data_IF_248842941541
#
_entry.id   IF_248842941541
#
_cell.length_a   1.000
_cell.length_b   1.000
_cell.length_c   1.000
_cell.angle_alpha   90.00
_cell.angle_beta   90.00
_cell.angle_gamma   90.00
#
_symmetry.space_group_name_H-M   'P 1'
#
loop_
_entity.id
_entity.type
_entity.pdbx_description
1 polymer ?
#
# COMPACT_ATOMS: atom_id res chain seq x y z
N UNK A 1 -7.96 -3.57 -6.53
CA UNK A 1 -6.98 -4.70 -7.25
C UNK A 1 -5.35 -4.53 -6.33
N UNK A 2 -4.57 -3.40 -7.51
CA UNK A 2 -3.15 -2.96 -6.65
C UNK A 2 -2.85 -3.59 -5.25
N UNK A 3 -3.35 -2.86 -4.37
CA UNK A 3 -3.50 -3.27 -2.74
C UNK A 3 -3.68 -4.79 -2.79
N UNK A 4 -4.41 -5.39 -2.93
CA UNK A 4 -4.43 -6.74 -2.67
C UNK A 4 -3.61 -7.51 -3.28
N UNK A 5 -2.93 -7.15 -4.39
CA UNK A 5 -2.01 -7.86 -4.97
C UNK A 5 -0.50 -7.38 -4.81
N UNK A 6 -0.36 -6.47 -3.67
CA UNK A 6 0.80 -5.72 -3.00
C UNK A 6 1.23 -6.85 -2.02
N UNK A 7 0.36 -7.36 -0.75
CA UNK A 7 0.99 -8.42 -0.49
C UNK A 7 2.22 -9.75 -1.19
N UNK A 8 1.22 -9.97 -1.93
CA UNK A 8 2.07 -11.22 -3.35
C UNK A 8 3.90 -10.59 -3.59
N UNK A 9 3.64 -9.90 -4.14
CA UNK A 9 5.13 -8.92 -4.41
C UNK A 9 6.17 -8.35 -3.29
N UNK A 10 5.21 -7.75 -1.78
CA UNK A 10 6.11 -8.21 -0.57
C UNK A 10 6.99 -9.20 -0.17
N UNK A 11 5.78 -10.57 -0.27
CA UNK A 11 6.61 -11.56 -0.29
C UNK A 11 7.23 -12.39 -0.98
N UNK A 12 7.87 -11.60 -2.30
CA UNK A 12 8.88 -11.89 -3.70
C UNK A 12 8.02 -12.69 -3.85
N UNK A 13 6.73 -13.12 -3.88
CA UNK A 13 5.91 -14.47 -4.52
C UNK A 13 5.27 -13.83 -6.39
N UNK A 14 5.15 -15.00 -7.17
CA UNK A 14 4.38 -14.04 -8.35
C UNK A 14 3.39 -14.34 -8.57
N UNK A 15 1.82 -13.23 -8.48
CA UNK A 15 0.90 -13.91 -8.63
C UNK A 15 0.43 -14.69 -9.63
N UNK A 16 -0.53 -15.25 -9.57
CA UNK A 16 -0.97 -16.21 -10.63
C UNK A 16 -2.70 -15.80 -11.16
N UNK A 17 -3.31 -15.62 -10.05
CA UNK A 17 -4.70 -15.45 -10.12
C UNK A 17 -5.31 -14.98 -9.17
N UNK A 18 -6.37 -14.01 -9.50
CA UNK A 18 -7.47 -13.41 -8.63
C UNK A 18 -9.09 -13.66 -8.51
N UNK A 19 -9.37 -13.46 -7.40
CA UNK A 19 -11.10 -13.45 -7.37
C UNK A 19 -11.48 -12.27 -6.78
N UNK A 20 -12.23 -11.80 -7.20
CA UNK A 20 -12.97 -10.36 -6.57
C UNK A 20 -13.80 -11.03 -5.77
N UNK A 21 -13.92 -9.67 -5.05
CA UNK A 21 -15.17 -9.78 -3.49
C UNK A 21 -15.45 -8.85 -3.12
N UNK A 22 -16.74 -8.09 -3.33
CA UNK A 22 -17.68 -7.03 -4.09
C UNK A 22 -18.67 -7.41 -2.89
N UNK A 23 -18.98 -6.21 -2.05
CA UNK A 23 -19.62 -5.91 -0.62
C UNK A 23 -20.35 -4.80 -2.04
N UNK A 24 -22.17 -4.92 -2.50
CA UNK A 24 -22.92 -3.23 -2.88
C UNK A 24 -24.02 -2.93 -2.90
N UNK A 25 -24.48 -1.73 -2.47
CA UNK A 25 -25.35 -1.00 -2.16
C UNK A 25 -25.96 -1.10 -3.48
N UNK A 26 -26.85 -2.52 -4.01
CA UNK A 26 -27.67 -2.08 -5.70
C UNK A 26 -28.89 -0.96 -5.54
N UNK A 27 -29.19 -0.91 -3.91
CA UNK A 27 -30.72 0.18 -4.25
C UNK A 27 -30.01 1.89 -4.01
N UNK A 28 -28.65 2.20 -3.62
CA UNK A 28 -27.71 2.76 -3.32
C UNK A 28 -27.18 3.47 -4.79
N UNK A 29 -26.55 2.37 -5.34
CA UNK A 29 -25.63 3.26 -6.12
C UNK A 29 -25.76 2.68 -7.70
N UNK A 30 -25.95 3.45 -8.32
CA UNK A 30 -26.36 2.26 -9.78
C UNK A 30 -25.74 1.57 -10.37
N UNK A 31 -25.15 0.77 -11.39
CA UNK A 31 -24.95 -0.97 -11.61
C UNK A 31 -23.97 -0.69 -12.65
N UNK A 32 -24.06 1.10 -13.15
CA UNK A 32 -22.81 1.47 -13.67
C UNK A 32 -21.70 1.58 -13.15
N UNK A 33 -21.71 1.76 -11.57
CA UNK A 33 -20.47 2.39 -10.78
C UNK A 33 -20.01 0.73 -10.75
N UNK A 34 -20.32 0.09 -10.48
CA UNK A 34 -19.89 -1.31 -9.84
C UNK A 34 -19.26 -1.81 -11.22
N UNK A 35 -19.74 -1.55 -12.56
CA UNK A 35 -19.16 -2.06 -13.75
C UNK A 35 -17.58 -1.12 -13.90
N UNK A 36 -17.13 -0.12 -13.69
CA UNK A 36 -15.76 0.95 -13.51
C UNK A 36 -15.20 0.18 -12.73
N UNK A 37 -16.24 -0.42 -11.38
CA UNK A 37 -15.12 -0.87 -10.41
C UNK A 37 -14.49 -2.49 -11.09
N UNK A 38 -15.36 -3.18 -11.37
CA UNK A 38 -14.67 -3.96 -11.99
C UNK A 38 -13.99 -4.10 -13.57
N UNK A 39 -13.61 -3.36 -14.32
CA UNK A 39 -13.38 -2.38 -14.89
C UNK A 39 -12.13 -2.20 -14.59
N UNK A 40 -12.00 -1.28 -13.52
CA UNK A 40 -10.09 -1.08 -13.22
C UNK A 40 -9.70 -2.21 -12.64
N UNK A 41 -10.68 -3.03 -11.90
CA UNK A 41 -10.15 -4.10 -11.22
C UNK A 41 -9.43 -5.14 -12.42
N UNK A 42 -10.33 -5.45 -13.29
CA UNK A 42 -9.75 -5.99 -14.56
C UNK A 42 -8.35 -5.91 -15.31
N UNK A 43 -8.37 -4.21 -15.69
CA UNK A 43 -6.90 -3.57 -16.21
C UNK A 43 -5.65 -3.59 -15.33
N UNK A 44 -6.03 -3.70 -14.20
CA UNK A 44 -4.68 -3.94 -12.79
C UNK A 44 -4.25 -5.19 -12.84
N UNK A 45 -5.33 -6.29 -13.31
CA UNK A 45 -5.14 -7.49 -13.35
C UNK A 45 -3.90 -8.03 -14.37
N UNK A 46 -4.59 -7.58 -15.53
CA UNK A 46 -4.30 -7.56 -16.88
C UNK A 46 -2.48 -7.05 -16.88
N UNK A 47 -2.24 -5.87 -16.15
CA UNK A 47 -1.30 -5.05 -15.80
C UNK A 47 -0.35 -6.21 -14.78
N UNK A 48 -0.80 -6.46 -13.95
CA UNK A 48 -0.05 -7.63 -13.16
C UNK A 48 0.12 -8.76 -14.02
N UNK A 49 -0.36 -9.47 -15.23
CA UNK A 49 0.16 -10.62 -15.80
C UNK A 49 -0.82 -11.52 -15.40
N UNK A 50 -1.85 -11.41 -14.52
CA UNK A 50 -3.06 -12.74 -14.29
C UNK A 50 -4.35 -12.05 -14.34
N UNK A 51 -5.01 -13.14 -14.45
CA UNK A 51 -6.74 -13.47 -14.85
C UNK A 51 -7.52 -13.35 -13.50
N UNK A 52 -8.57 -12.73 -13.73
CA UNK A 52 -9.68 -12.55 -12.70
C UNK A 52 -10.73 -14.26 -12.96
N UNK A 53 -10.77 -15.53 -11.97
CA UNK A 53 -11.01 -16.41 -12.70
C UNK A 53 -12.01 -16.35 -12.18
N UNK A 54 -13.08 -15.14 -11.59
CA UNK A 54 -14.73 -15.14 -10.74
C UNK A 54 -14.34 -14.31 -9.79
N UNK A 55 -15.47 -14.72 -8.34
CA UNK A 55 -15.49 -13.61 -7.57
C UNK A 55 -16.96 -14.04 -7.10
N UNK A 56 -17.22 -13.48 -5.70
CA UNK A 56 -18.51 -13.42 -5.66
C UNK A 56 -19.00 -11.78 -4.73
N UNK A 57 -20.37 -11.76 -4.76
CA UNK A 57 -20.69 -9.97 -5.12
C UNK A 57 -22.04 -10.80 -3.70
N UNK A 58 -21.79 -9.55 -2.58
CA UNK A 58 -22.40 -9.34 -1.78
C UNK A 58 -23.67 -8.54 -1.66
N UNK A 59 -24.62 -8.61 -1.32
CA UNK A 59 -25.95 -6.94 -0.85
C UNK A 59 -25.03 -6.53 0.68
N UNK A 60 -24.42 -5.38 0.57
CA UNK A 60 -24.08 -4.10 1.57
C UNK A 60 -24.55 -3.12 1.36
N UNK A 61 -24.60 -2.55 2.77
CA UNK A 61 -25.11 -1.27 3.02
C UNK A 61 -24.37 -0.18 2.37
N UNK A 62 -23.20 -0.24 2.06
CA UNK A 62 -21.70 0.90 1.66
C UNK A 62 -20.96 -0.48 0.61
N UNK A 63 -20.23 0.44 -0.52
CA UNK A 63 -19.53 0.02 -1.49
C UNK A 63 -18.14 -0.33 -1.03
N UNK A 64 -18.20 -1.99 -0.84
CA UNK A 64 -16.89 -2.69 -0.58
C UNK A 64 -16.02 -3.09 -1.54
N UNK A 65 -14.75 -3.39 -2.25
CA UNK A 65 -14.03 -4.46 -2.83
C UNK A 65 -12.66 -5.09 -2.46
N UNK A 66 -12.71 -5.99 -2.94
CA UNK A 66 -11.45 -6.39 -2.35
C UNK A 66 -11.34 -7.57 -3.67
N UNK A 67 -10.08 -8.35 -3.73
CA UNK A 67 -9.23 -9.53 -3.93
C UNK A 67 -8.92 -10.64 -3.09
N UNK A 68 -9.52 -11.86 -2.95
CA UNK A 68 -8.32 -12.88 -2.78
C UNK A 68 -7.43 -12.93 -3.99
N UNK A 69 -5.78 -12.96 -4.02
CA UNK A 69 -4.92 -12.98 -4.79
C UNK A 69 -4.01 -14.66 -4.67
N UNK A 70 -4.11 -15.18 -5.42
CA UNK A 70 -2.92 -16.45 -5.28
C UNK A 70 -1.82 -16.50 -6.01
N UNK A 71 -0.35 -16.37 -5.52
CA UNK A 71 0.65 -16.66 -5.86
C UNK A 71 1.73 -17.61 -5.60
N UNK A 72 2.48 -17.39 -6.01
CA UNK A 72 3.61 -19.04 -5.64
C UNK A 72 4.82 -18.46 -5.57
N UNK A 73 5.77 -19.04 -4.61
CA UNK A 73 7.09 -18.57 -4.42
C UNK A 73 7.69 -19.82 -4.23
N UNK A 74 8.88 -20.39 -4.59
CA UNK A 74 9.93 -20.84 -4.13
C UNK A 74 9.98 -20.57 -2.38
N UNK A 75 10.22 -22.12 -1.31
CA UNK A 75 10.28 -21.82 0.26
C UNK A 75 11.27 -21.36 0.53
N UNK A 76 12.30 -21.74 -0.18
CA UNK A 76 14.01 -21.06 0.01
C UNK A 76 13.96 -19.07 -0.53
N UNK A 77 13.15 -18.97 -0.77
CA UNK A 77 13.44 -17.92 -1.66
C UNK A 77 11.89 -16.46 -0.68
N UNK A 78 10.84 -17.61 0.16
CA UNK A 78 10.03 -16.61 0.65
C UNK A 78 10.62 -15.04 1.44
N UNK A 79 10.39 -13.95 1.78
CA UNK A 79 10.43 -13.11 1.84
C UNK A 79 9.54 -12.52 2.83
N UNK A 80 10.54 -13.13 4.23
CA UNK A 80 10.04 -12.36 5.43
C UNK A 80 9.90 -10.66 5.76
N UNK A 81 9.20 -10.08 6.82
CA UNK A 81 9.06 -8.77 7.61
C UNK A 81 10.09 -9.17 8.82
N UNK A 82 10.51 -9.98 9.01
CA UNK A 82 11.18 -10.34 10.50
C UNK A 82 12.88 -10.98 10.23
N UNK A 83 13.83 -10.87 9.06
CA UNK A 83 15.08 -11.31 8.74
C UNK A 83 16.13 -10.05 8.75
N UNK A 84 15.50 -8.79 9.17
CA UNK A 84 15.87 -7.22 9.43
C UNK A 84 17.61 -7.75 10.22
N UNK A 85 18.77 -6.78 9.89
CA UNK A 85 19.72 -7.16 10.49
C UNK A 85 20.45 -5.54 10.47
N UNK A 86 21.29 -5.52 12.05
CA UNK A 86 21.95 -4.22 12.29
C UNK A 86 22.96 -4.15 10.80
N UNK A 87 23.13 -3.04 10.04
CA UNK A 87 23.77 -2.62 8.92
C UNK A 87 22.97 -2.61 7.77
N UNK A 88 21.49 -3.08 7.85
CA UNK A 88 20.87 -2.96 7.04
C UNK A 88 20.33 -1.73 6.27
N UNK A 89 20.36 -1.13 5.04
CA UNK A 89 19.69 -0.01 4.60
C UNK A 89 18.03 0.22 4.22
N UNK A 90 17.61 1.25 4.55
CA UNK A 90 15.91 1.00 4.32
C UNK A 90 15.62 1.58 3.25
N UNK A 91 14.91 1.19 2.11
CA UNK A 91 14.61 1.38 1.23
C UNK A 91 13.41 1.32 0.85
N UNK A 92 12.51 2.61 0.25
CA UNK A 92 10.94 2.55 0.28
C UNK A 92 10.76 2.96 -1.59
N UNK A 93 9.95 2.59 -2.28
CA UNK A 93 9.72 2.19 -3.12
C UNK A 93 8.55 3.32 -3.71
N UNK A 94 7.60 3.67 -2.69
CA UNK A 94 6.53 4.65 -2.86
C UNK A 94 6.44 5.98 -2.36
N UNK A 95 6.39 6.94 -2.59
CA UNK A 95 6.38 8.06 -2.09
C UNK A 95 4.73 7.93 -0.69
N UNK A 96 5.31 9.14 0.78
CA UNK A 96 4.27 8.91 1.50
C UNK A 96 3.16 9.95 1.47
N UNK A 97 1.95 9.93 2.24
CA UNK A 97 0.92 10.95 2.03
C UNK A 97 0.11 10.69 1.53
N UNK A 98 -0.41 9.37 1.21
CA UNK A 98 -1.61 8.87 0.39
C UNK A 98 -3.07 9.22 1.65
N UNK A 99 -2.18 8.67 2.47
CA UNK A 99 -4.06 8.82 3.51
C UNK A 99 -3.89 10.24 3.57
N UNK A 100 -2.99 11.03 4.10
CA UNK A 100 -3.83 12.53 4.31
C UNK A 100 -4.33 13.16 2.89
N UNK A 101 -4.15 12.63 1.75
CA UNK A 101 -4.36 13.34 0.40
C UNK A 101 -5.87 12.78 0.33
N UNK A 102 -6.04 11.73 0.17
CA UNK A 102 -7.32 11.18 0.44
C UNK A 102 -8.22 11.60 1.56
N UNK A 103 -8.15 11.77 2.73
CA UNK A 103 -8.60 12.68 3.44
C UNK A 103 -9.09 14.32 2.71
N UNK A 104 -8.58 14.68 2.50
CA UNK A 104 -8.44 16.54 1.89
C UNK A 104 -9.51 15.93 0.37
N UNK A 105 -9.29 15.63 -0.30
CA UNK A 105 -10.39 14.76 -1.79
C UNK A 105 -11.52 14.61 -0.87
N UNK A 106 -11.81 13.99 0.32
CA UNK A 106 -13.10 14.03 0.99
C UNK A 106 -13.65 15.55 1.27
N UNK A 107 -12.68 16.12 1.93
CA UNK A 107 -13.23 17.90 2.42
C UNK A 107 -12.91 18.56 1.38
N UNK A 108 -12.58 18.04 -0.18
CA UNK A 108 -12.65 19.02 -1.31
C UNK A 108 -11.61 20.10 -1.24
N UNK A 109 -10.41 19.85 -0.62
CA UNK A 109 -9.33 20.88 -0.37
C UNK A 109 -7.83 20.24 -0.89
N UNK A 110 -8.08 19.11 -2.15
CA UNK A 110 -7.31 18.65 -2.86
C UNK A 110 -7.82 19.22 -4.56
N UNK A 111 -6.91 19.94 -4.87
CA UNK A 111 -6.80 20.29 -6.41
C UNK A 111 -6.02 18.44 -7.33
N UNK A 112 -6.84 18.63 -8.56
CA UNK A 112 -6.83 17.99 -9.65
C UNK A 112 -5.57 17.04 -10.14
N UNK A 113 -4.61 17.85 -9.78
CA UNK A 113 -3.19 17.63 -10.05
C UNK A 113 -2.66 16.57 -8.83
N UNK A 114 -2.74 17.20 -7.54
CA UNK A 114 -2.47 16.29 -6.34
C UNK A 114 -2.86 14.92 -6.46
N UNK A 115 -4.60 15.08 -6.73
CA UNK A 115 -5.26 13.82 -6.78
C UNK A 115 -4.79 12.69 -7.98
N UNK A 116 -4.40 13.07 -8.99
CA UNK A 116 -3.94 12.35 -10.24
C UNK A 116 -2.91 12.22 -9.56
N UNK A 117 -1.68 12.73 -9.27
CA UNK A 117 -0.62 11.97 -8.43
C UNK A 117 -0.92 11.02 -7.21
N UNK A 118 -2.12 11.08 -6.48
CA UNK A 118 -1.95 10.33 -5.21
C UNK A 118 -2.64 8.70 -6.38
N UNK A 119 -3.79 9.09 -7.01
CA UNK A 119 -4.36 7.70 -7.76
C UNK A 119 -2.89 7.04 -8.53
N UNK A 120 -2.47 7.69 -9.13
CA UNK A 120 -1.56 7.40 -9.56
C UNK A 120 -0.19 5.93 -9.06
N UNK A 121 0.03 7.04 -7.58
CA UNK A 121 0.94 6.16 -6.66
C UNK A 121 0.05 4.85 -6.04
N UNK A 122 -1.26 5.18 -5.69
CA UNK A 122 -1.76 4.43 -5.27
C UNK A 122 -2.34 2.69 -5.93
N UNK A 123 -2.63 3.30 -7.58
CA UNK A 123 -2.78 2.29 -8.11
C UNK A 123 -1.69 1.68 -8.75
N UNK A 124 -0.54 1.94 -9.24
CA UNK A 124 0.65 1.15 -9.76
C UNK A 124 1.22 0.14 -8.68
N UNK A 125 1.11 -1.02 -9.43
CA UNK A 125 2.04 -2.39 -9.26
C UNK A 125 3.03 -2.04 -8.10
N UNK A 126 3.33 -3.39 -7.51
CA UNK A 126 4.91 -3.32 -6.58
C UNK A 126 5.51 -4.16 -7.22
N UNK A 127 5.05 -4.65 -8.35
CA UNK A 127 5.89 -5.72 -9.67
C UNK A 127 7.57 -5.32 -9.96
N UNK A 128 7.62 -4.20 -10.40
CA UNK A 128 8.99 -3.95 -10.63
C UNK A 128 10.28 -3.99 -9.23
N UNK A 129 9.30 -3.09 -8.16
CA UNK A 129 10.17 -3.17 -7.10
C UNK A 129 10.24 -4.31 -6.39
N UNK A 130 9.39 -5.37 -6.87
CA UNK A 130 9.14 -6.81 -6.16
C UNK A 130 10.37 -7.61 -7.45
N UNK A 131 10.52 -7.45 -8.58
CA UNK A 131 11.36 -8.08 -9.46
C UNK A 131 12.97 -7.78 -9.14
N UNK A 132 13.00 -6.85 -9.19
CA UNK A 132 14.38 -5.98 -8.98
C UNK A 132 14.98 -6.46 -7.60
N UNK A 133 14.10 -6.87 -6.43
CA UNK A 133 14.28 -6.74 -5.40
C UNK A 133 14.98 -8.46 -5.69
N UNK A 134 14.85 -9.30 -6.49
CA UNK A 134 14.94 -10.81 -6.76
C UNK A 134 16.89 -10.37 -6.79
N UNK A 135 16.89 -9.85 -7.01
CA UNK A 135 18.73 -9.61 -7.44
C UNK A 135 19.73 -8.67 -6.43
N UNK A 136 18.77 -8.48 -5.17
CA UNK A 136 20.02 -8.27 -4.46
C UNK A 136 19.62 -9.22 -3.06
N UNK A 137 20.52 -9.17 -2.24
CA UNK A 137 20.60 -9.96 -0.72
C UNK A 137 19.28 -8.76 0.08
N UNK A 138 18.43 -8.89 0.39
CA UNK A 138 17.10 -8.41 1.00
C UNK A 138 17.14 -9.69 2.00
N UNK A 139 17.10 -8.81 3.21
CA UNK A 139 17.10 -9.31 4.50
C UNK A 139 15.42 -9.24 4.68
N UNK A 140 14.93 -8.20 4.56
CA UNK A 140 13.55 -8.10 5.23
C UNK A 140 12.83 -6.98 3.85
N UNK A 141 11.30 -7.64 3.79
CA UNK A 141 10.38 -6.96 3.08
C UNK A 141 9.36 -7.01 4.05
N UNK A 142 8.64 -5.76 3.27
CA UNK A 142 7.17 -5.14 3.48
C UNK A 142 6.46 -4.46 2.74
N UNK A 143 4.90 -4.51 2.42
CA UNK A 143 4.42 -2.80 1.84
C UNK A 143 4.04 -2.15 2.60
N UNK A 144 4.21 -0.62 2.73
CA UNK A 144 3.64 0.02 3.70
C UNK A 144 2.15 0.82 3.00
N UNK A 145 1.30 -0.07 3.86
CA UNK A 145 -0.07 0.06 3.67
C UNK A 145 -1.19 1.07 4.61
N UNK A 146 -1.90 0.52 5.40
CA UNK A 146 -3.26 1.34 6.31
C UNK A 146 -2.33 1.35 7.69
N UNK A 147 -1.23 0.42 7.52
CA UNK A 147 -0.35 1.39 9.34
C UNK A 147 0.40 2.06 9.13
N UNK A 148 0.80 2.73 8.00
CA UNK A 148 1.64 3.85 7.75
C UNK A 148 3.37 3.40 7.71
N UNK A 149 4.34 3.83 7.73
CA UNK A 149 5.39 3.64 7.49
C UNK A 149 6.24 3.33 8.91
N UNK A 150 5.31 4.18 9.86
CA UNK A 150 6.07 3.72 11.54
C UNK A 150 5.55 2.36 11.80
N UNK A 151 3.82 2.17 11.72
CA UNK A 151 3.33 1.00 11.96
C UNK A 151 4.28 -0.58 11.26
N UNK A 152 4.72 -0.81 10.23
CA UNK A 152 5.12 -1.58 9.46
C UNK A 152 6.77 -1.55 9.85
N UNK A 153 7.32 -0.70 9.99
CA UNK A 153 8.93 -0.32 10.23
C UNK A 153 8.80 -1.41 11.71
N UNK A 154 7.86 -0.96 12.59
CA UNK A 154 7.31 -1.64 14.41
C UNK A 154 7.22 -3.10 14.43
N UNK A 155 6.47 -3.34 12.76
CA UNK A 155 6.06 -4.82 13.26
C UNK A 155 7.83 -5.58 12.45
N UNK A 156 8.22 -5.01 11.84
CA UNK A 156 10.03 -5.34 10.82
C UNK A 156 10.99 -5.74 12.36
N UNK A 157 10.74 -4.06 13.22
CA UNK A 157 11.84 -3.95 13.98
C UNK A 157 11.56 -5.08 15.38
N UNK A 158 10.37 -5.24 15.73
CA UNK A 158 10.05 -5.81 16.84
C UNK A 158 10.42 -7.83 16.33
N UNK A 159 9.77 -8.08 15.18
CA UNK A 159 10.03 -9.54 14.37
C UNK A 159 11.52 -9.51 14.32
N UNK A 160 12.38 -8.40 14.13
CA UNK A 160 14.42 -8.76 14.18
C UNK A 160 14.92 -8.41 15.31
N UNK A 161 14.28 -8.08 15.82
CA UNK A 161 14.76 -7.86 17.75
C UNK A 161 15.95 -6.50 17.40
N UNK A 162 15.66 -5.23 16.30
CA UNK A 162 16.66 -4.34 15.73
C UNK A 162 16.15 -3.41 15.98
N UNK A 163 16.48 -2.25 15.64
CA UNK A 163 16.39 -0.86 15.63
C UNK A 163 16.41 -0.03 14.63
N UNK A 164 15.56 0.76 14.32
CA UNK A 164 15.57 1.85 12.80
C UNK A 164 15.99 3.16 13.33
N UNK A 165 17.05 3.52 12.26
CA UNK A 165 16.98 5.38 12.69
C UNK A 165 16.29 6.07 11.47
N UNK A 166 15.47 6.60 11.23
CA UNK A 166 15.10 7.43 9.66
C UNK A 166 15.31 9.14 10.13
N UNK A 167 16.14 9.16 9.08
CA UNK A 167 16.18 10.89 8.32
C UNK A 167 14.64 11.23 7.82
N UNK A 168 13.72 11.67 8.32
CA UNK A 168 12.81 12.54 8.25
C UNK A 168 12.94 13.01 7.01
N UNK A 169 13.82 14.05 6.66
CA UNK A 169 14.74 14.83 5.08
C UNK A 169 14.66 14.11 3.96
N UNK A 170 14.94 12.67 4.30
CA UNK A 170 15.14 11.69 3.22
C UNK A 170 13.65 10.70 3.04
N UNK A 171 12.82 11.01 3.88
CA UNK A 171 11.37 10.16 2.74
C UNK A 171 10.58 10.90 2.19
N UNK A 172 10.01 10.50 1.23
CA UNK A 172 9.48 10.51 -0.08
C UNK A 172 8.67 10.92 0.28
N UNK A 173 7.86 12.54 -0.04
CA UNK A 173 6.45 12.50 0.10
C UNK A 173 5.64 12.60 -1.14
N UNK A 174 4.21 12.71 -1.52
CA UNK A 174 3.99 13.01 -2.90
C UNK A 174 3.79 14.32 -3.08
N UNK A 175 4.23 14.60 -4.14
CA UNK A 175 4.30 16.35 -4.78
C UNK A 175 2.81 17.15 -4.31
N UNK A 176 2.73 18.17 -3.62
CA UNK A 176 2.13 18.83 -3.06
C UNK A 176 1.19 18.47 -1.83
N UNK A 177 1.84 17.39 -0.94
CA UNK A 177 1.15 16.89 0.22
C UNK A 177 1.28 18.58 1.02
N UNK A 178 2.43 19.02 1.77
CA UNK A 178 3.11 19.92 2.42
C UNK A 178 2.17 21.09 1.94
N UNK A 179 1.74 21.42 1.27
CA UNK A 179 1.03 22.60 0.96
C UNK A 179 -0.63 22.60 1.27
N UNK A 180 -0.66 21.36 1.77
CA UNK A 180 -2.29 21.07 2.45
C UNK A 180 -2.19 21.43 3.80
N UNK A 181 -3.46 21.72 4.53
CA UNK A 181 -3.49 21.92 5.77
C UNK A 181 -3.46 20.52 6.55
N UNK A 182 -2.07 20.12 6.84
CA UNK A 182 -1.78 18.78 7.26
C UNK A 182 -2.23 18.43 8.83
N UNK A 183 -2.41 18.81 9.42
CA UNK A 183 -2.93 18.72 11.04
C UNK A 183 -4.66 18.25 11.00
N UNK A 184 -5.27 19.60 9.60
CA UNK A 184 -6.40 19.18 10.03
C UNK A 184 -6.75 17.94 9.01
N UNK A 185 -5.96 16.88 8.44
CA UNK A 185 -6.44 16.04 7.65
C UNK A 185 -5.87 14.86 7.94
N UNK A 186 -5.18 14.23 8.79
CA UNK A 186 -5.12 13.56 9.97
C UNK A 186 -5.96 12.23 10.04
N UNK A 187 -5.59 11.32 8.57
CA UNK A 187 -7.16 10.50 8.93
C UNK A 187 -7.26 9.56 10.04
N UNK A 188 -8.31 9.03 10.49
CA UNK A 188 -8.81 8.24 11.49
C UNK A 188 -8.10 7.06 11.86
N UNK A 189 -7.53 6.31 10.95
CA UNK A 189 -6.42 5.58 10.83
C UNK A 189 -5.04 5.59 11.21
N UNK A 190 -4.33 7.35 11.25
CA UNK A 190 -3.38 7.26 11.58
C UNK A 190 -3.50 7.50 13.40
N UNK A 191 -4.72 8.24 13.91
CA UNK A 191 -4.98 8.36 15.39
C UNK A 191 -5.03 7.03 16.52
N UNK A 192 -6.02 5.94 15.52
CA UNK A 192 -6.23 4.57 16.00
C UNK A 192 -4.62 3.48 16.73
N UNK A 193 -3.53 4.00 16.67
CA UNK A 193 -2.00 3.60 16.20
C UNK A 193 -1.15 2.92 18.17
N UNK A 194 -0.90 1.80 18.13
CA UNK A 194 0.44 1.80 19.22
C UNK A 194 1.56 2.91 19.10
N UNK A 195 1.92 3.21 20.32
CA UNK A 195 3.46 3.85 19.92
C UNK A 195 4.31 2.96 19.46
N UNK A 196 5.26 3.27 18.41
CA UNK A 196 5.65 2.33 17.93
C UNK A 196 7.55 3.53 18.45
N UNK A 197 8.52 3.04 19.16
CA UNK A 197 9.89 3.60 19.62
C UNK A 197 10.54 3.54 18.56
N UNK A 198 10.67 4.40 17.11
CA UNK A 198 11.58 5.31 16.22
C UNK A 198 11.89 5.93 16.62
N UNK A 199 13.48 6.18 16.16
CA UNK A 199 14.28 7.36 17.04
C UNK A 199 13.88 7.94 15.57
N UNK A 200 13.31 9.29 15.24
CA UNK A 200 13.06 9.88 14.39
C UNK A 200 14.66 11.31 14.82
N UNK A 201 15.86 11.28 13.34
CA UNK A 201 16.19 12.21 13.37
C UNK A 201 15.80 13.46 12.89
N UNK A 202 15.58 14.61 12.58
CA UNK A 202 15.95 15.98 11.78
C UNK A 202 17.40 15.84 11.92
N UNK A 203 17.64 16.04 10.57
CA UNK A 203 19.12 16.75 10.33
C UNK A 203 19.34 17.93 10.60
N UNK A 204 20.57 18.14 11.45
CA UNK A 204 20.64 19.89 11.68
C UNK A 204 21.26 20.08 10.73
N UNK A 205 20.86 20.93 9.82
CA UNK A 205 21.76 22.22 8.85
C UNK A 205 22.16 23.12 9.80
#
# INVERSE_FOLDING_TARGET
>A
AANAISDIYAMGATPIFALNVVGFPENKLPQKVLKQILKGASDKATEAGIEILGGHTVKDEEPKFGMTVTGTIHPDKIMDNAGAKPGDVLILTKPLGSGIITTGIKNGVVNNDIEKRAIAVMSGLNKTAAEIMQDFPVNACTDVTGFGLLGHLGEMTLGSKVNCVINFNNLPFIKGLFGLPVADLISGGTKNKKRVYCKMQRGRY
#
